data_IF_206302859474
#
_entry.id   IF_206302859474
#
_cell.length_a   1.000
_cell.length_b   1.000
_cell.length_c   1.000
_cell.angle_alpha   90.00
_cell.angle_beta   90.00
_cell.angle_gamma   90.00
#
_symmetry.space_group_name_H-M   'P 1'
#
loop_
_entity.id
_entity.type
_entity.pdbx_description
1 polymer ?
#
# COMPACT_ATOMS: atom_id res chain seq x y z
N UNK A 1 8.47 -5.54 8.93
CA UNK A 1 8.05 -3.91 10.06
C UNK A 1 9.23 -3.22 9.96
N UNK A 2 10.20 -3.76 10.45
CA UNK A 2 11.35 -2.92 10.86
C UNK A 2 12.01 -2.42 9.20
N UNK A 3 12.32 -3.03 8.56
CA UNK A 3 12.35 -2.18 6.95
C UNK A 3 11.75 -1.12 6.80
N UNK A 4 10.18 -0.98 7.13
CA UNK A 4 9.58 0.46 7.09
C UNK A 4 9.92 0.84 7.99
N UNK A 5 10.32 1.01 9.12
CA UNK A 5 10.91 1.91 10.11
C UNK A 5 12.31 2.31 9.86
N UNK A 6 13.33 1.30 9.49
CA UNK A 6 14.54 2.06 8.99
C UNK A 6 14.77 2.85 7.87
N UNK A 7 13.79 2.74 6.43
CA UNK A 7 13.16 3.69 5.89
C UNK A 7 13.16 5.03 5.74
N UNK A 8 12.71 5.17 7.31
CA UNK A 8 12.37 6.95 7.88
C UNK A 8 13.95 7.23 8.55
N UNK A 9 14.89 6.62 8.30
CA UNK A 9 16.09 7.32 8.34
C UNK A 9 16.75 7.99 7.58
N UNK A 10 15.69 8.20 6.77
CA UNK A 10 16.23 9.14 5.47
C UNK A 10 15.02 10.32 5.91
N UNK A 11 15.49 11.19 4.92
CA UNK A 11 14.05 12.09 4.51
C UNK A 11 13.12 12.03 3.71
N UNK A 12 12.18 11.38 4.70
CA UNK A 12 11.27 10.67 4.26
C UNK A 12 10.12 10.58 6.01
N UNK A 13 8.47 11.15 5.45
CA UNK A 13 7.51 11.28 6.36
C UNK A 13 6.96 10.11 6.20
N UNK A 14 7.18 9.12 5.55
CA UNK A 14 6.09 7.61 5.82
C UNK A 14 6.83 6.49 4.74
N UNK A 15 6.36 5.51 5.16
CA UNK A 15 6.91 4.20 4.21
C UNK A 15 5.70 3.36 4.56
N UNK A 16 5.21 2.56 3.10
CA UNK A 16 4.49 1.80 3.26
C UNK A 16 5.02 0.20 2.63
N UNK A 17 4.91 -0.84 3.00
CA UNK A 17 4.98 -2.23 2.80
C UNK A 17 3.96 -2.39 1.20
N UNK A 18 5.01 -3.18 -0.07
CA UNK A 18 3.82 -3.01 -1.22
C UNK A 18 5.00 -4.51 -1.54
N UNK A 19 4.06 -4.96 -2.48
CA UNK A 19 4.40 -5.96 -3.27
C UNK A 19 4.21 -5.29 -5.45
N UNK A 20 5.01 -5.80 -6.36
CA UNK A 20 5.40 -5.35 -7.50
C UNK A 20 4.21 -6.24 -8.07
N UNK A 21 3.10 -5.11 -8.89
CA UNK A 21 1.85 -6.05 -9.46
C UNK A 21 2.13 -7.00 -10.34
N UNK A 22 1.84 -8.46 -10.36
CA UNK A 22 1.53 -9.39 -11.16
C UNK A 22 1.00 -9.28 -12.48
N UNK A 23 -0.05 -8.52 -12.12
CA UNK A 23 -1.22 -8.85 -13.40
C UNK A 23 -1.05 -7.38 -14.01
N UNK A 24 -2.14 -7.71 -15.43
CA UNK A 24 -2.01 -6.79 -16.26
C UNK A 24 -3.47 -5.95 -15.83
N UNK A 25 -2.66 -4.85 -15.53
CA UNK A 25 -3.76 -3.64 -14.90
C UNK A 25 -4.49 -2.67 -15.90
N UNK A 26 -5.68 -2.97 -16.30
CA UNK A 26 -6.76 -1.80 -16.70
C UNK A 26 -7.09 -0.88 -16.54
N UNK A 27 -7.32 0.67 -17.06
CA UNK A 27 -8.10 1.35 -16.42
C UNK A 27 -9.03 1.21 -17.44
N UNK A 28 -10.31 1.25 -16.46
CA UNK A 28 -11.82 1.10 -17.88
C UNK A 28 -12.13 1.80 -17.17
N UNK A 29 -13.72 2.73 -18.49
CA UNK A 29 -15.03 3.27 -17.83
C UNK A 29 -15.89 2.37 -18.14
N UNK A 30 -16.47 3.07 -16.61
CA UNK A 30 -17.89 2.19 -15.67
C UNK A 30 -17.40 1.13 -15.66
N UNK A 31 -16.31 0.19 -15.84
CA UNK A 31 -15.77 -1.23 -16.14
C UNK A 31 -16.60 -2.15 -17.36
N UNK A 32 -16.98 -1.11 -18.45
CA UNK A 32 -17.36 -1.52 -19.25
C UNK A 32 -16.60 -1.91 -20.97
N UNK A 33 -15.71 -0.74 -20.82
CA UNK A 33 -14.76 -0.54 -21.62
C UNK A 33 -13.13 -0.18 -21.31
N UNK A 34 -12.05 -0.95 -21.94
CA UNK A 34 -10.70 -0.41 -21.65
C UNK A 34 -10.64 0.98 -22.04
N UNK A 35 -9.64 1.67 -21.34
CA UNK A 35 -9.35 3.18 -21.63
C UNK A 35 -7.66 3.06 -21.79
N UNK A 36 -7.23 2.08 -20.89
CA UNK A 36 -5.66 1.89 -21.13
C UNK A 36 -4.89 0.57 -20.49
N UNK A 37 -3.84 0.30 -20.67
CA UNK A 37 -3.20 -0.47 -19.94
C UNK A 37 -2.27 0.37 -19.11
N UNK A 38 -1.87 0.07 -17.85
CA UNK A 38 -1.05 0.81 -17.37
C UNK A 38 0.06 -0.22 -17.42
N UNK A 39 1.38 0.59 -17.32
CA UNK A 39 2.62 -0.29 -17.13
C UNK A 39 3.14 -0.65 -15.82
N UNK A 40 2.38 -1.71 -15.85
CA UNK A 40 2.76 -2.50 -14.86
C UNK A 40 4.24 -2.58 -13.65
N UNK A 41 5.39 -1.93 -14.64
CA UNK A 41 6.63 -1.89 -14.09
C UNK A 41 6.81 -0.96 -12.71
N UNK A 42 5.92 0.14 -12.56
CA UNK A 42 5.87 1.15 -12.16
C UNK A 42 5.10 1.11 -11.07
N UNK A 43 3.69 -0.11 -11.20
CA UNK A 43 3.00 -0.09 -10.03
C UNK A 43 3.08 -1.03 -9.07
N UNK A 44 2.89 -1.20 -8.10
CA UNK A 44 2.56 -1.58 -6.65
C UNK A 44 1.62 -1.63 -5.75
N UNK A 45 1.50 -2.81 -5.34
CA UNK A 45 -0.11 -3.21 -4.33
C UNK A 45 0.60 -3.17 -2.84
N UNK A 46 -0.22 -1.61 -2.75
CA UNK A 46 0.10 -1.47 -1.49
C UNK A 46 -0.66 -2.03 -0.28
N UNK A 47 0.72 -2.93 0.80
CA UNK A 47 0.39 -3.40 1.84
C UNK A 47 0.37 -2.87 3.23
N UNK A 48 0.06 -3.94 4.50
CA UNK A 48 0.11 -2.70 5.45
C UNK A 48 1.32 -4.10 6.51
N UNK A 49 2.49 -3.47 7.13
CA UNK A 49 2.57 -1.98 8.21
C UNK A 49 2.48 -0.86 6.69
N UNK A 50 1.69 0.58 6.98
CA UNK A 50 2.24 1.57 6.93
C UNK A 50 2.92 1.96 8.34
N UNK A 51 4.44 3.08 7.91
CA UNK A 51 4.64 3.90 9.16
C UNK A 51 5.15 5.06 8.84
N UNK A 52 4.68 6.12 9.75
CA UNK A 52 5.07 7.42 9.25
C UNK A 52 5.51 8.06 10.33
N UNK A 53 6.23 9.42 10.10
CA UNK A 53 6.66 10.17 11.45
C UNK A 53 5.16 10.98 12.04
N UNK A 54 5.18 10.56 13.28
CA UNK A 54 4.21 10.82 13.83
C UNK A 54 3.35 12.24 13.56
N UNK A 55 4.21 13.49 13.39
CA UNK A 55 3.93 14.48 12.90
C UNK A 55 3.20 14.66 11.91
N UNK A 56 4.04 14.25 10.78
CA UNK A 56 3.66 14.22 9.37
C UNK A 56 1.78 13.81 9.52
N UNK A 57 1.77 12.40 10.12
CA UNK A 57 0.15 11.48 9.83
C UNK A 57 -0.17 12.53 10.71
N UNK A 58 -0.21 13.22 11.99
CA UNK A 58 -1.22 14.04 12.24
C UNK A 58 -1.53 15.32 11.64
N UNK A 59 -0.81 16.00 11.03
CA UNK A 59 -0.68 17.21 10.38
C UNK A 59 -1.90 16.59 9.22
N UNK A 60 -1.53 15.32 8.32
CA UNK A 60 -2.41 15.10 7.40
C UNK A 60 -3.79 14.78 8.02
N UNK A 61 -4.05 14.56 9.25
CA UNK A 61 -5.05 14.07 9.91
C UNK A 61 -6.23 15.16 10.28
N UNK A 62 -5.49 16.32 9.88
CA UNK A 62 -6.55 17.74 10.32
C UNK A 62 -7.12 18.19 8.99
N UNK A 63 -6.54 17.67 8.10
CA UNK A 63 -7.35 17.90 6.32
C UNK A 63 -8.31 17.49 6.46
N UNK A 64 -9.00 17.38 5.08
CA UNK A 64 -10.46 16.07 4.79
C UNK A 64 -9.85 14.81 4.81
N UNK A 65 -10.40 13.83 5.19
CA UNK A 65 -10.23 12.52 5.38
C UNK A 65 -11.10 11.53 4.74
N UNK A 66 -12.35 12.40 4.12
CA UNK A 66 -13.66 11.49 3.76
C UNK A 66 -12.99 10.64 2.23
N UNK A 67 -11.79 11.24 1.41
CA UNK A 67 -11.48 10.40 0.07
C UNK A 67 -10.74 9.70 0.48
N UNK A 68 -10.40 9.36 1.60
CA UNK A 68 -8.52 8.74 1.92
C UNK A 68 -8.78 7.22 2.23
N UNK A 69 -8.07 6.50 0.99
CA UNK A 69 -7.85 4.65 0.95
C UNK A 69 -7.41 4.09 1.72
N UNK A 70 -6.32 5.39 2.07
CA UNK A 70 -5.27 4.54 3.63
C UNK A 70 -4.05 5.77 4.17
N UNK A 71 -3.98 5.64 5.09
CA UNK A 71 -2.73 6.82 6.09
C UNK A 71 -1.86 7.61 4.85
N UNK A 72 -1.25 6.80 4.22
CA UNK A 72 -0.40 6.61 2.97
C UNK A 72 -1.04 8.22 2.37
N UNK A 73 -2.41 8.10 1.56
CA UNK A 73 -2.75 8.61 0.66
C UNK A 73 -2.90 10.11 1.76
N UNK A 74 -3.30 10.26 2.47
CA UNK A 74 -3.35 11.43 3.59
C UNK A 74 -2.15 12.21 3.62
N UNK A 75 -0.86 11.47 3.94
CA UNK A 75 0.66 12.73 4.24
C UNK A 75 0.91 12.79 2.66
N UNK A 76 0.66 12.32 1.73
CA UNK A 76 0.97 12.46 -0.25
C UNK A 76 0.47 13.80 0.04
N UNK A 77 -1.33 13.66 0.43
CA UNK A 77 -1.95 14.58 -0.75
C UNK A 77 -1.88 15.82 0.64
N UNK A 78 -1.13 16.10 2.20
CA UNK A 78 -0.54 16.69 2.86
C UNK A 78 0.99 17.43 2.42
N UNK A 79 1.23 16.62 1.64
CA UNK A 79 2.64 17.25 0.85
C UNK A 79 4.16 16.72 1.52
N UNK A 80 3.63 15.17 2.13
CA UNK A 80 4.86 14.11 2.62
C UNK A 80 5.36 13.45 1.75
N UNK A 81 6.24 12.79 1.90
CA UNK A 81 7.05 11.93 1.44
C UNK A 81 7.14 10.65 1.68
N UNK A 82 6.24 9.55 1.03
CA UNK A 82 5.88 8.45 1.32
C UNK A 82 6.96 7.50 0.38
N UNK A 83 7.70 6.67 0.95
CA UNK A 83 8.47 5.56 0.09
C UNK A 83 7.87 3.98 0.19
N UNK A 84 8.20 3.63 -0.86
CA UNK A 84 7.85 1.98 -1.09
C UNK A 84 9.21 0.74 -0.20
N UNK A 85 8.52 0.18 0.72
CA UNK A 85 9.37 -0.86 1.30
C UNK A 85 8.79 -2.26 0.11
N UNK A 86 9.58 -2.92 -0.53
CA UNK A 86 9.23 -4.38 -0.76
C UNK A 86 8.89 -4.92 0.45
N UNK A 87 7.89 -5.52 -0.26
CA UNK A 87 7.75 -6.88 0.81
C UNK A 87 6.60 -8.01 0.28
N UNK A 88 6.85 -9.44 0.45
CA UNK A 88 6.41 -10.65 -0.15
C UNK A 88 5.17 -10.71 -0.57
N UNK A 89 4.60 -11.14 -1.67
CA UNK A 89 3.15 -10.93 -2.04
C UNK A 89 2.58 -11.84 -0.64
N UNK A 90 3.05 -13.09 0.34
CA UNK A 90 2.47 -14.01 1.34
C UNK A 90 2.20 -12.40 2.18
N UNK A 91 2.79 -11.66 2.21
CA UNK A 91 1.96 -10.39 3.40
C UNK A 91 0.90 -9.40 2.84
N UNK A 92 -0.45 -10.48 2.58
CA UNK A 92 -1.38 -9.60 1.95
C UNK A 92 -2.48 -9.11 2.41
N UNK A 93 -3.28 -8.14 2.04
CA UNK A 93 -3.82 -7.53 3.41
C UNK A 93 -5.36 -8.82 3.13
N UNK A 94 -6.14 -9.16 4.13
CA UNK A 94 -6.97 -10.17 4.50
C UNK A 94 -8.10 -9.13 4.13
N UNK A 95 -9.11 -9.28 3.25
CA UNK A 95 -10.31 -8.36 3.00
C UNK A 95 -11.22 -8.99 2.95
N UNK A 96 -11.22 -10.09 2.03
CA UNK A 96 -12.07 -10.89 1.32
C UNK A 96 -12.28 -12.53 2.43
N UNK A 97 -13.19 -13.49 1.68
CA UNK A 97 -13.21 -14.62 2.39
C UNK A 97 -11.73 -15.73 1.53
N UNK A 98 -12.13 -14.89 1.11
CA UNK A 98 -10.93 -15.64 -0.04
C UNK A 98 -9.85 -15.55 0.16
N UNK A 99 -8.89 -14.54 0.35
CA UNK A 99 -8.24 -13.94 1.39
C UNK A 99 -7.45 -14.69 2.91
N UNK A 100 -8.36 -14.84 3.65
CA UNK A 100 -8.56 -15.57 4.79
C UNK A 100 -8.21 -17.08 4.67
N UNK A 101 -8.50 -17.83 3.22
CA UNK A 101 -8.52 -19.04 2.76
C UNK A 101 -7.18 -19.21 2.31
N UNK A 102 -6.50 -17.76 2.05
CA UNK A 102 -5.04 -18.02 1.66
C UNK A 102 -4.11 -17.89 2.64
N UNK A 103 -4.44 -16.97 3.65
CA UNK A 103 -3.62 -16.56 4.60
C UNK A 103 -3.54 -18.49 5.84
N UNK A 104 -4.53 -18.93 5.29
CA UNK A 104 -4.85 -20.15 6.50
C UNK A 104 -3.64 -21.36 6.07
N UNK A 105 -3.97 -21.12 4.50
CA UNK A 105 -3.33 -21.83 3.73
C UNK A 105 -1.38 -21.96 4.03
N UNK A 106 -1.32 -20.19 3.72
CA UNK A 106 -0.06 -20.30 3.74
C UNK A 106 0.83 -20.21 5.07
N UNK A 107 -0.30 -20.03 6.81
CA UNK A 107 0.03 -20.36 7.92
C UNK A 107 0.22 -21.91 8.26
N UNK A 108 -0.41 -22.50 7.22
CA UNK A 108 -0.31 -24.00 7.59
C UNK A 108 1.25 -24.95 6.98
N UNK A 109 1.76 -24.01 6.05
CA UNK A 109 2.90 -24.48 5.53
C UNK A 109 3.92 -24.00 6.47
N UNK A 110 4.24 -22.82 7.46
CA UNK A 110 5.09 -22.76 7.63
C UNK A 110 5.59 -23.28 9.33
N UNK A 111 4.35 -23.85 9.70
CA UNK A 111 4.09 -25.05 10.75
C UNK A 111 5.24 -26.23 10.72
#
# INVERSE_FOLDING_TARGET
VERCIDALAGDVDGAIAAARVSDTVKEADGGARVVRTLDRSVLWAVQTPQVFRAEALRDALRGDVSRATDDASLVEAAGGTVVVVEAPPENLKVTTPFDLRVAEALLAERC
#
